data_IF_935259610491
#
_entry.id   IF_935259610491
#
_cell.length_a   1.000
_cell.length_b   1.000
_cell.length_c   1.000
_cell.angle_alpha   90.00
_cell.angle_beta   90.00
_cell.angle_gamma   90.00
#
_symmetry.space_group_name_H-M   'P 1'
#
loop_
_entity.id
_entity.type
_entity.pdbx_description
1 polymer ?
#
# COMPACT_ATOMS: atom_id res chain seq x y z
N UNK A 1 75.75 9.23 12.87
CA UNK A 1 76.83 9.92 11.41
C UNK A 1 76.07 10.58 10.14
N UNK A 2 75.68 11.44 10.09
CA UNK A 2 75.99 12.50 9.39
C UNK A 2 74.67 12.74 8.19
N UNK A 3 74.04 13.57 8.55
CA UNK A 3 74.38 15.34 8.22
C UNK A 3 74.31 15.64 7.13
N UNK A 4 73.71 15.79 6.25
CA UNK A 4 73.94 17.45 5.46
C UNK A 4 72.45 18.42 4.91
N UNK A 5 72.15 18.99 5.16
CA UNK A 5 71.44 20.41 5.34
C UNK A 5 72.20 21.00 3.61
N UNK A 6 71.50 21.79 2.65
CA UNK A 6 71.55 22.58 1.97
C UNK A 6 70.32 23.03 1.07
N UNK A 7 70.50 24.58 1.74
CA UNK A 7 69.45 25.68 2.00
C UNK A 7 69.80 26.36 0.49
N UNK A 8 68.57 27.25 0.54
CA UNK A 8 68.31 28.36 -0.61
C UNK A 8 67.26 28.37 -1.29
N UNK A 9 66.37 29.19 -1.96
CA UNK A 9 66.46 30.69 -1.55
C UNK A 9 65.60 31.22 -2.47
N UNK A 10 64.68 32.56 -2.11
CA UNK A 10 64.34 33.17 -2.93
C UNK A 10 64.12 33.34 -4.78
N UNK A 11 62.68 34.56 -3.93
CA UNK A 11 62.22 34.54 -6.21
C UNK A 11 60.65 35.03 -5.84
N UNK A 12 60.96 36.55 -4.73
CA UNK A 12 59.65 37.18 -5.09
C UNK A 12 59.55 37.77 -6.31
N UNK A 13 58.87 37.71 -6.92
CA UNK A 13 58.52 39.16 -7.75
C UNK A 13 56.87 39.49 -8.14
N UNK A 14 56.71 39.94 -7.97
CA UNK A 14 54.90 40.31 -8.40
C UNK A 14 54.81 40.68 -9.83
N UNK A 15 54.00 40.64 -10.36
CA UNK A 15 53.43 41.48 -11.50
C UNK A 15 51.91 41.54 -11.50
N UNK A 16 51.69 43.04 -10.85
CA UNK A 16 50.59 43.73 -11.09
C UNK A 16 50.60 43.81 -12.63
N UNK A 17 50.08 43.35 -13.69
CA UNK A 17 49.38 43.96 -14.75
C UNK A 17 48.18 43.23 -14.86
N UNK A 18 47.00 43.77 -14.98
CA UNK A 18 45.47 42.65 -15.89
C UNK A 18 44.08 43.58 -14.77
N UNK A 19 44.65 44.70 -14.24
CA UNK A 19 43.07 45.39 -14.03
C UNK A 19 42.66 46.99 -15.04
N UNK A 20 42.94 46.87 -15.75
CA UNK A 20 41.86 47.68 -17.18
C UNK A 20 42.14 47.71 -18.18
N UNK A 21 40.86 46.55 -18.29
CA UNK A 21 40.43 46.19 -19.70
C UNK A 21 38.86 45.07 -19.24
N UNK A 22 37.94 45.80 -18.25
CA UNK A 22 36.97 45.09 -18.09
C UNK A 22 35.87 46.46 -17.39
N UNK A 23 35.94 48.17 -18.21
CA UNK A 23 35.63 49.12 -18.00
C UNK A 23 34.84 49.49 -19.04
N UNK A 24 34.52 48.89 -20.17
CA UNK A 24 33.92 49.68 -21.38
C UNK A 24 32.97 48.25 -22.00
N UNK A 25 31.92 47.65 -21.44
CA UNK A 25 31.41 46.74 -22.33
C UNK A 25 30.33 46.34 -21.34
N UNK A 26 29.57 47.66 -20.50
CA UNK A 26 28.49 48.15 -20.01
C UNK A 26 27.50 49.20 -20.40
N UNK A 27 27.37 49.34 -21.49
CA UNK A 27 26.57 51.21 -21.84
C UNK A 27 26.20 50.71 -23.39
N UNK A 28 25.59 49.41 -23.90
CA UNK A 28 24.66 49.01 -24.80
C UNK A 28 23.81 47.49 -24.38
N UNK A 29 23.25 47.88 -23.55
CA UNK A 29 21.83 46.77 -23.13
C UNK A 29 20.89 47.60 -23.15
N UNK A 30 20.13 48.35 -24.21
CA UNK A 30 18.81 48.73 -24.34
C UNK A 30 17.88 48.22 -23.50
N UNK A 31 16.87 48.97 -22.91
CA UNK A 31 15.60 48.75 -22.41
C UNK A 31 14.94 47.42 -23.59
N UNK A 32 15.11 46.47 -23.08
CA UNK A 32 14.59 45.24 -22.90
C UNK A 32 13.14 45.09 -21.56
N UNK A 33 11.93 45.83 -22.18
CA UNK A 33 10.63 45.81 -20.97
C UNK A 33 10.82 44.50 -19.82
N UNK A 34 10.95 45.10 -18.97
CA UNK A 34 10.36 44.52 -17.64
C UNK A 34 8.73 44.11 -17.51
N UNK A 35 8.39 43.27 -18.85
CA UNK A 35 7.45 42.42 -18.72
C UNK A 35 7.43 42.03 -17.33
N UNK A 36 6.82 41.96 -16.24
CA UNK A 36 6.52 41.00 -15.08
C UNK A 36 6.13 39.88 -15.29
N UNK A 37 7.13 39.04 -14.51
CA UNK A 37 6.81 37.39 -14.03
C UNK A 37 6.31 37.82 -12.78
N UNK A 38 5.32 38.46 -12.82
CA UNK A 38 4.46 37.64 -11.56
C UNK A 38 4.95 36.52 -11.27
N UNK A 39 5.65 36.04 -10.52
CA UNK A 39 4.96 34.24 -10.07
C UNK A 39 3.95 34.19 -9.30
N UNK A 40 2.73 34.13 -10.08
CA UNK A 40 1.52 34.38 -9.17
C UNK A 40 1.88 33.16 -8.39
N UNK A 41 2.66 33.23 -6.44
CA UNK A 41 1.95 32.01 -5.92
C UNK A 41 0.54 31.54 -6.25
N UNK A 42 0.15 30.46 -7.36
CA UNK A 42 -0.85 29.82 -7.17
C UNK A 42 -1.16 29.50 -5.41
N UNK A 43 -1.89 30.35 -5.01
CA UNK A 43 -2.90 29.71 -3.53
C UNK A 43 -3.47 28.63 -3.57
N UNK A 44 -2.98 27.75 -3.50
CA UNK A 44 -3.69 26.11 -3.80
C UNK A 44 -4.61 26.17 -3.08
N UNK A 45 -5.92 25.89 -3.77
CA UNK A 45 -7.55 26.61 -3.65
C UNK A 45 -7.31 24.78 -2.74
N UNK A 46 -8.06 24.87 -1.50
CA UNK A 46 -8.16 23.71 -0.98
C UNK A 46 -9.45 23.16 -1.45
N UNK A 47 -10.21 23.59 -2.10
CA UNK A 47 -11.36 23.25 -2.89
C UNK A 47 -11.24 22.98 -4.31
N UNK A 48 -9.99 22.55 -4.72
CA UNK A 48 -9.55 22.28 -6.04
C UNK A 48 -9.87 20.90 -5.67
N UNK A 49 -10.67 20.26 -7.50
CA UNK A 49 -10.73 18.37 -7.13
C UNK A 49 -9.62 17.63 -7.14
N UNK A 50 -9.50 17.13 -5.95
CA UNK A 50 -8.67 16.50 -6.00
C UNK A 50 -8.19 15.01 -7.05
N UNK A 51 -7.27 15.53 -7.98
CA UNK A 51 -6.64 14.89 -9.21
C UNK A 51 -6.39 13.73 -8.42
N UNK A 52 -6.85 12.90 -7.69
CA UNK A 52 -5.98 11.51 -6.81
C UNK A 52 -7.46 10.64 -6.93
N UNK A 53 -8.06 10.03 -7.33
CA UNK A 53 -8.89 8.89 -7.31
C UNK A 53 -10.21 9.49 -6.93
N UNK A 54 -11.07 9.90 -7.63
CA UNK A 54 -12.56 9.25 -7.24
C UNK A 54 -12.98 8.51 -8.61
N UNK A 55 -13.34 7.00 -8.60
CA UNK A 55 -14.20 6.57 -9.79
C UNK A 55 -15.63 7.47 -9.28
N UNK A 56 -15.96 8.51 -10.45
CA UNK A 56 -16.83 9.63 -10.71
C UNK A 56 -17.98 9.08 -10.23
N UNK A 57 -18.45 9.77 -8.65
CA UNK A 57 -19.59 8.68 -7.66
C UNK A 57 -20.95 8.33 -8.64
N UNK A 58 -20.91 8.80 -10.22
CA UNK A 58 -21.76 8.53 -10.76
C UNK A 58 -21.71 6.79 -11.46
N UNK A 59 -20.78 6.46 -11.98
CA UNK A 59 -20.65 4.56 -12.47
C UNK A 59 -20.55 3.88 -11.31
N UNK A 60 -21.14 2.87 -11.61
CA UNK A 60 -21.78 1.85 -11.29
C UNK A 60 -20.73 0.86 -11.85
N UNK A 61 -19.67 0.44 -11.01
CA UNK A 61 -18.54 -0.44 -12.05
C UNK A 61 -18.10 -0.98 -10.85
N UNK A 62 -17.42 -2.06 -10.74
CA UNK A 62 -16.45 -2.97 -9.91
C UNK A 62 -17.52 -3.29 -8.77
N UNK A 63 -17.11 -3.41 -7.48
CA UNK A 63 -17.89 -3.45 -5.95
C UNK A 63 -19.38 -2.53 -5.86
N UNK A 64 -19.31 -1.55 -6.58
CA UNK A 64 -20.46 -0.81 -6.79
C UNK A 64 -21.86 -1.88 -7.29
N UNK A 65 -21.36 -2.81 -8.09
CA UNK A 65 -22.13 -3.29 -8.81
C UNK A 65 -22.88 -4.77 -7.85
N UNK A 66 -22.35 -4.71 -6.74
CA UNK A 66 -22.93 -5.25 -5.39
C UNK A 66 -23.83 -5.02 -5.20
N UNK A 67 -24.78 -5.63 -4.70
CA UNK A 67 -26.49 -5.30 -3.86
C UNK A 67 -26.09 -6.56 -3.34
N UNK A 68 -26.04 -6.07 -1.77
CA UNK A 68 -25.91 -6.65 -0.43
C UNK A 68 -27.15 -7.16 -0.36
N UNK A 69 -27.57 -8.57 -0.40
CA UNK A 69 -28.76 -9.35 -0.23
C UNK A 69 -29.31 -8.92 1.05
N UNK A 70 -30.49 -9.33 1.65
CA UNK A 70 -31.60 -8.80 2.84
C UNK A 70 -30.93 -9.48 4.01
N UNK A 71 -30.59 -8.88 5.15
CA UNK A 71 -30.52 -10.02 6.25
C UNK A 71 -28.80 -9.99 6.69
N UNK A 72 -27.91 -9.65 6.04
CA UNK A 72 -26.98 -9.41 6.14
C UNK A 72 -26.81 -8.12 7.93
N UNK A 73 -25.77 -8.85 9.20
CA UNK A 73 -25.82 -8.12 9.89
C UNK A 73 -24.30 -7.13 9.82
N UNK A 74 -24.20 -6.11 10.41
CA UNK A 74 -22.97 -5.46 10.92
C UNK A 74 -23.04 -5.25 12.26
N UNK A 75 -22.04 -5.71 12.70
CA UNK A 75 -21.57 -5.08 13.98
C UNK A 75 -19.95 -3.91 14.08
N UNK A 76 -21.07 -3.03 14.45
CA UNK A 76 -19.43 -1.70 13.82
C UNK A 76 -18.91 -1.67 15.46
N UNK A 77 -17.65 -0.95 15.21
CA UNK A 77 -16.93 -0.04 16.16
C UNK A 77 -16.49 -0.87 17.20
N UNK A 78 -16.41 -2.33 16.84
CA UNK A 78 -15.50 -2.79 17.73
C UNK A 78 -14.11 -2.61 17.85
N UNK A 79 -14.04 -2.70 19.11
CA UNK A 79 -12.53 -2.22 19.38
C UNK A 79 -11.44 -3.92 18.85
N UNK A 80 -10.52 -3.27 18.71
CA UNK A 80 -9.57 -4.94 18.47
C UNK A 80 -8.58 -4.38 19.08
N UNK A 81 -8.10 -3.31 19.48
CA UNK A 81 -6.46 -2.62 20.44
C UNK A 81 -6.52 -1.37 20.61
N UNK A 82 -5.76 -1.16 21.61
CA UNK A 82 -5.44 0.10 21.72
C UNK A 82 -4.00 0.23 21.72
N UNK A 83 -3.42 1.53 20.65
CA UNK A 83 -1.48 1.41 20.82
C UNK A 83 -1.35 2.18 22.26
N UNK A 84 -0.06 2.38 22.42
CA UNK A 84 0.68 3.28 23.69
C UNK A 84 0.01 4.91 24.25
N UNK A 85 -0.27 5.36 22.38
CA UNK A 85 -0.36 6.68 22.25
C UNK A 85 -1.97 6.95 22.80
N UNK A 86 -2.54 5.92 22.92
CA UNK A 86 -3.83 5.87 23.47
C UNK A 86 -5.03 5.89 22.09
N UNK A 87 -4.18 5.64 20.78
CA UNK A 87 -5.10 5.66 19.61
C UNK A 87 -6.17 3.91 19.52
N UNK A 88 -7.55 4.04 19.63
CA UNK A 88 -8.03 3.13 19.48
C UNK A 88 -8.21 2.38 18.44
N UNK A 89 -8.16 1.44 17.72
CA UNK A 89 -8.55 0.16 16.69
C UNK A 89 -9.23 0.03 16.61
N UNK A 90 -10.20 -0.12 15.81
CA UNK A 90 -11.80 -0.19 15.48
C UNK A 90 -11.75 -1.13 13.91
N UNK A 91 -12.38 -2.12 13.95
CA UNK A 91 -13.19 -2.65 12.90
C UNK A 91 -14.66 -2.83 12.85
N UNK A 92 -15.00 -3.39 11.96
CA UNK A 92 -16.89 -3.91 11.71
C UNK A 92 -16.82 -5.35 11.79
N UNK A 93 -17.97 -6.06 11.86
CA UNK A 93 -18.00 -7.47 11.33
C UNK A 93 -18.79 -7.80 10.58
N UNK A 94 -19.23 -7.81 9.62
CA UNK A 94 -20.09 -7.95 8.39
C UNK A 94 -20.41 -9.73 8.94
N UNK A 95 -21.94 -10.15 9.23
CA UNK A 95 -21.90 -11.67 9.54
C UNK A 95 -22.81 -12.50 8.31
N UNK A 96 -22.09 -13.25 8.15
CA UNK A 96 -22.92 -14.29 6.98
C UNK A 96 -24.23 -14.81 7.78
N UNK A 97 -25.23 -14.77 7.13
CA UNK A 97 -26.69 -15.59 6.91
C UNK A 97 -26.41 -16.71 8.31
N UNK A 98 -27.15 -16.52 9.58
CA UNK A 98 -27.29 -17.59 10.29
C UNK A 98 -26.79 -19.09 9.75
N UNK A 99 -25.99 -19.79 10.54
CA UNK A 99 -25.64 -21.28 10.42
C UNK A 99 -24.80 -22.16 11.68
N UNK A 100 -24.94 -23.28 12.02
CA UNK A 100 -24.37 -23.75 12.90
C UNK A 100 -22.63 -24.55 13.11
N UNK A 101 -22.43 -24.41 11.68
CA UNK A 101 -20.83 -24.36 11.88
C UNK A 101 -19.68 -22.90 12.00
N UNK A 102 -18.88 -23.24 12.53
CA UNK A 102 -17.99 -22.62 12.04
C UNK A 102 -17.32 -22.15 11.31
N UNK A 103 -17.11 -21.03 11.18
CA UNK A 103 -16.90 -20.12 9.25
C UNK A 103 -15.37 -19.53 9.46
N UNK A 104 -14.88 -20.19 7.96
CA UNK A 104 -13.92 -19.05 8.03
C UNK A 104 -14.08 -17.37 7.92
N UNK A 105 -12.80 -16.52 8.23
CA UNK A 105 -13.15 -15.52 8.53
C UNK A 105 -11.86 -14.82 7.58
N UNK A 106 -12.41 -13.78 7.31
CA UNK A 106 -11.68 -12.71 6.13
C UNK A 106 -11.28 -11.34 6.70
N UNK A 107 -9.93 -11.11 6.44
CA UNK A 107 -9.73 -9.31 7.26
C UNK A 107 -9.70 -8.90 5.87
N UNK A 108 -10.49 -7.62 6.11
CA UNK A 108 -11.18 -6.87 4.92
C UNK A 108 -10.30 -5.13 5.21
N UNK A 109 -8.92 -5.03 4.17
CA UNK A 109 -8.11 -3.70 4.43
C UNK A 109 -8.39 -3.23 3.21
N UNK A 110 -8.76 -1.62 3.85
CA UNK A 110 -9.28 -0.69 3.11
C UNK A 110 -7.89 -0.38 2.46
N UNK A 111 -8.03 0.38 1.02
CA UNK A 111 -7.07 1.03 0.18
C UNK A 111 -7.02 2.70 0.61
N UNK A 112 -6.51 3.82 0.03
CA UNK A 112 -6.17 4.86 0.01
C UNK A 112 -4.62 5.70 0.63
N UNK A 113 -3.61 4.97 0.14
CA UNK A 113 -2.69 5.17 -0.01
C UNK A 113 -1.78 5.14 1.09
N UNK A 114 -2.09 4.69 1.96
CA UNK A 114 -2.19 4.44 3.54
C UNK A 114 -2.31 5.63 4.24
N UNK A 115 -2.89 7.09 4.11
CA UNK A 115 -2.78 8.28 4.49
C UNK A 115 -4.56 8.21 4.72
N UNK A 116 -5.04 7.57 4.19
CA UNK A 116 -6.77 8.05 4.01
C UNK A 116 -7.39 6.63 3.90
N UNK A 117 -8.73 6.66 3.95
CA UNK A 117 -9.78 5.78 4.00
C UNK A 117 -10.15 5.09 5.72
N UNK A 118 -11.12 4.60 5.15
CA UNK A 118 -12.09 4.34 6.85
C UNK A 118 -12.96 3.00 6.21
N UNK A 119 -13.27 2.16 7.36
CA UNK A 119 -13.83 0.97 7.23
C UNK A 119 -15.34 0.54 7.14
N UNK A 120 -15.82 1.88 6.91
CA UNK A 120 -17.05 2.35 7.19
C UNK A 120 -17.43 2.96 5.70
N UNK A 121 -16.47 3.29 5.34
CA UNK A 121 -16.75 3.73 3.89
C UNK A 121 -17.46 2.78 3.26
N UNK A 122 -18.75 3.67 2.39
CA UNK A 122 -19.30 2.73 0.96
C UNK A 122 -19.02 1.70 0.48
N UNK A 123 -17.75 1.62 -0.21
CA UNK A 123 -17.48 0.86 -1.14
C UNK A 123 -16.82 0.08 -0.19
N UNK A 124 -15.80 -0.43 0.52
CA UNK A 124 -15.32 -1.19 1.45
C UNK A 124 -16.88 -1.63 2.34
N UNK A 125 -17.45 -0.95 3.05
CA UNK A 125 -18.68 -1.48 3.45
C UNK A 125 -19.46 -2.75 2.82
N UNK A 126 -19.31 -2.50 1.28
CA UNK A 126 -19.94 -2.76 0.60
C UNK A 126 -19.04 -4.69 0.33
N UNK A 127 -17.68 -3.96 0.32
CA UNK A 127 -16.90 -5.70 0.06
C UNK A 127 -16.85 -6.21 1.24
N UNK A 128 -17.33 -5.40 2.23
CA UNK A 128 -17.36 -6.39 3.46
C UNK A 128 -18.71 -7.70 3.56
N UNK A 129 -19.95 -6.49 3.21
CA UNK A 129 -21.27 -6.89 2.55
C UNK A 129 -20.88 -7.90 1.73
N UNK A 130 -20.07 -8.00 1.15
CA UNK A 130 -19.84 -9.35 -0.19
C UNK A 130 -19.07 -10.44 0.39
N UNK A 131 -18.02 -10.25 1.16
CA UNK A 131 -17.26 -10.98 1.79
C UNK A 131 -18.28 -12.33 2.95
N UNK A 132 -19.40 -10.94 3.53
CA UNK A 132 -20.11 -12.12 4.44
C UNK A 132 -21.40 -12.87 3.41
N UNK A 133 -21.53 -12.07 2.29
CA UNK A 133 -22.97 -12.80 1.37
C UNK A 133 -22.21 -14.10 1.12
N UNK A 134 -20.93 -14.71 0.96
CA UNK A 134 -20.15 -15.30 0.25
C UNK A 134 -19.75 -16.44 1.47
N UNK A 135 -19.90 -16.21 2.59
CA UNK A 135 -20.06 -17.28 4.12
C UNK A 135 -19.58 -17.06 4.91
N UNK A 136 -18.13 -15.88 4.67
CA UNK A 136 -17.37 -15.59 5.54
C UNK A 136 -17.74 -14.51 6.80
N UNK A 137 -17.35 -15.02 7.85
CA UNK A 137 -17.02 -13.91 8.63
C UNK A 137 -15.84 -12.69 8.55
N UNK A 138 -16.96 -11.73 7.71
CA UNK A 138 -15.94 -10.46 7.06
C UNK A 138 -15.46 -9.44 8.06
N UNK A 139 -13.93 -9.18 8.49
CA UNK A 139 -13.91 -8.08 9.27
C UNK A 139 -12.94 -6.94 8.94
N UNK A 140 -13.62 -5.85 8.84
CA UNK A 140 -12.95 -4.50 7.76
C UNK A 140 -12.62 -3.80 8.93
N UNK A 141 -11.56 -3.62 8.46
CA UNK A 141 -10.59 -3.18 9.56
C UNK A 141 -9.85 -1.44 9.44
N UNK A 142 -9.75 -0.39 10.43
CA UNK A 142 -9.11 0.60 10.18
C UNK A 142 -8.09 0.48 11.04
N UNK A 143 -6.90 0.70 10.21
CA UNK A 143 -5.45 0.83 10.45
C UNK A 143 -4.80 2.53 10.95
N UNK A 144 -3.91 2.51 11.59
CA UNK A 144 -2.99 3.78 11.59
C UNK A 144 -2.87 4.30 10.21
N UNK A 145 -2.59 5.33 9.74
CA UNK A 145 -2.41 6.35 8.67
C UNK A 145 -1.27 7.15 8.92
N UNK A 146 -0.52 7.48 7.82
CA UNK A 146 0.19 8.83 7.32
C UNK A 146 -0.30 9.92 6.87
N UNK A 147 0.05 11.21 8.09
CA UNK A 147 1.43 11.37 8.43
C UNK A 147 1.30 11.04 9.87
N UNK A 148 0.63 10.58 10.71
CA UNK A 148 0.45 10.32 12.08
C UNK A 148 1.78 9.30 12.44
N UNK A 149 1.72 7.93 11.55
CA UNK A 149 2.74 6.90 11.69
C UNK A 149 3.22 7.03 10.59
N UNK A 150 4.17 5.95 10.17
CA UNK A 150 4.64 5.34 9.19
C UNK A 150 5.25 3.69 9.39
N UNK A 151 5.34 3.07 8.03
CA UNK A 151 5.66 1.57 8.13
C UNK A 151 6.71 1.64 8.93
N UNK A 152 6.82 0.33 10.10
CA UNK A 152 4.90 -0.94 9.90
C UNK A 152 4.33 -0.25 10.52
N UNK A 153 3.74 0.25 11.12
CA UNK A 153 2.25 0.62 11.81
C UNK A 153 1.07 0.33 11.53
N UNK A 154 0.71 0.50 10.09
CA UNK A 154 -0.14 -0.08 9.93
C UNK A 154 0.05 -1.66 9.46
N UNK A 155 0.58 -2.11 9.19
CA UNK A 155 0.87 -3.33 9.07
C UNK A 155 0.47 -4.15 10.64
N UNK A 156 1.69 -3.76 12.16
CA UNK A 156 1.03 -4.18 12.96
C UNK A 156 -0.20 -3.74 13.58
N UNK A 157 -0.78 -3.09 12.75
CA UNK A 157 -2.49 -3.09 13.05
C UNK A 157 -3.08 -4.20 12.67
N UNK A 158 -3.14 -4.02 11.24
CA UNK A 158 -3.79 -5.04 10.42
C UNK A 158 -3.12 -7.06 10.83
N UNK A 159 -2.18 -6.96 11.64
CA UNK A 159 -1.65 -8.00 11.83
C UNK A 159 -2.62 -8.61 13.90
N UNK A 160 -2.41 -7.32 14.49
CA UNK A 160 -3.09 -7.82 15.60
C UNK A 160 -5.11 -7.84 15.64
N UNK A 161 -5.10 -7.25 14.16
CA UNK A 161 -6.74 -7.48 14.05
C UNK A 161 -7.14 -9.14 14.00
N UNK A 162 -5.92 -9.98 12.88
CA UNK A 162 -6.33 -11.27 12.74
C UNK A 162 -5.98 -12.02 14.32
N UNK A 163 -5.14 -11.74 15.18
CA UNK A 163 -4.52 -12.06 16.64
C UNK A 163 -5.51 -11.80 16.94
N UNK A 164 -6.41 -10.71 16.83
CA UNK A 164 -7.95 -10.35 17.85
C UNK A 164 -9.09 -11.54 17.04
N UNK A 165 -9.45 -11.49 16.13
CA UNK A 165 -10.30 -12.52 15.50
C UNK A 165 -9.93 -13.60 16.08
N UNK A 166 -8.81 -14.16 15.85
CA UNK A 166 -8.45 -15.52 16.47
C UNK A 166 -8.41 -15.80 17.69
N UNK A 167 -8.37 -15.25 18.41
CA UNK A 167 -8.60 -14.87 19.90
C UNK A 167 -9.95 -16.11 20.64
N UNK A 168 -9.74 -16.84 21.50
CA UNK A 168 -10.46 -18.22 21.78
C UNK A 168 -12.38 -17.55 22.16
N UNK A 169 -12.24 -15.87 22.64
CA UNK A 169 -13.39 -14.97 22.66
C UNK A 169 -14.01 -14.75 21.72
N UNK A 170 -13.17 -14.22 20.73
CA UNK A 170 -13.25 -13.60 19.76
C UNK A 170 -14.29 -14.82 18.35
N UNK A 171 -13.42 -15.83 18.39
CA UNK A 171 -13.45 -16.76 18.00
C UNK A 171 -15.43 -17.47 18.08
N UNK A 172 -15.66 -17.89 19.39
CA UNK A 172 -16.41 -18.16 19.47
C UNK A 172 -18.11 -17.27 19.87
N UNK A 173 -17.97 -16.03 19.95
CA UNK A 173 -18.29 -15.08 20.04
C UNK A 173 -19.13 -15.02 18.71
N UNK A 174 -18.14 -14.92 17.41
CA UNK A 174 -18.41 -14.51 16.24
C UNK A 174 -18.52 -15.87 15.33
N UNK A 175 -18.64 -17.32 15.92
CA UNK A 175 -18.54 -18.17 14.91
C UNK A 175 -17.98 -18.72 14.29
N UNK A 176 -16.31 -17.97 14.00
CA UNK A 176 -15.28 -17.90 13.54
C UNK A 176 -14.06 -19.30 13.69
N UNK A 177 -14.04 -19.82 12.93
CA UNK A 177 -12.97 -20.89 13.10
C UNK A 177 -11.54 -20.58 12.16
N UNK A 178 -10.87 -20.37 13.95
CA UNK A 178 -9.78 -19.78 14.24
C UNK A 178 -8.09 -19.71 13.68
N UNK A 179 -8.04 -21.34 12.76
CA UNK A 179 -7.32 -22.24 11.63
C UNK A 179 -7.68 -21.36 10.47
N UNK A 180 -8.72 -20.76 10.14
CA UNK A 180 -9.30 -20.57 9.00
C UNK A 180 -9.47 -18.90 8.59
N UNK A 181 -8.69 -17.99 8.47
CA UNK A 181 -8.43 -16.60 8.61
C UNK A 181 -7.78 -16.09 7.35
N UNK A 182 -8.24 -15.69 6.50
CA UNK A 182 -7.46 -14.96 5.47
C UNK A 182 -7.51 -13.43 5.45
N UNK A 183 -7.02 -13.21 4.37
CA UNK A 183 -7.10 -11.81 4.02
C UNK A 183 -7.59 -10.96 2.53
N UNK A 184 -7.78 -9.69 2.75
CA UNK A 184 -8.22 -9.59 1.28
C UNK A 184 -8.04 -8.00 1.33
N UNK A 185 -7.70 -7.19 0.63
CA UNK A 185 -7.68 -5.67 0.49
C UNK A 185 -7.05 -5.29 -1.28
N UNK A 186 -7.23 -3.69 -1.11
CA UNK A 186 -6.96 -3.43 -2.33
C UNK A 186 -6.04 -1.87 -2.68
N UNK A 187 -5.59 -1.37 -3.23
CA UNK A 187 -4.13 -0.42 -3.26
C UNK A 187 -2.96 -0.71 -1.76
N UNK A 188 -3.00 0.20 -1.09
CA UNK A 188 -2.47 0.55 0.37
C UNK A 188 -3.27 -1.02 0.82
N UNK A 189 -3.91 -1.23 0.82
CA UNK A 189 -4.23 -2.70 1.72
C UNK A 189 -4.27 -4.36 0.96
N UNK A 190 -4.26 -4.12 -0.15
CA UNK A 190 -3.77 -4.92 -1.41
C UNK A 190 -2.31 -5.19 -1.05
N UNK A 191 -1.00 -4.04 -0.61
CA UNK A 191 0.53 -4.27 -0.23
C UNK A 191 0.02 -5.24 1.22
N UNK A 192 -0.72 -4.29 2.10
CA UNK A 192 -0.67 -4.98 3.46
C UNK A 192 -1.17 -6.12 3.76
N UNK A 193 -2.20 -6.42 2.77
CA UNK A 193 -2.49 -7.73 2.64
C UNK A 193 -1.28 -8.95 2.36
N UNK A 194 -0.45 -8.08 1.33
CA UNK A 194 0.04 -9.24 0.56
C UNK A 194 1.57 -9.43 2.20
N UNK A 195 1.88 -8.36 2.71
CA UNK A 195 2.87 -8.02 3.29
C UNK A 195 2.37 -9.14 4.69
N UNK A 196 0.96 -8.94 5.05
CA UNK A 196 0.68 -10.10 6.31
C UNK A 196 0.57 -11.70 5.36
N UNK A 197 0.71 -11.63 4.38
CA UNK A 197 0.65 -13.22 4.15
C UNK A 197 2.00 -13.89 4.50
N UNK A 198 3.27 -12.67 3.72
CA UNK A 198 4.60 -13.07 3.12
C UNK A 198 5.10 -12.39 4.90
N UNK A 199 4.49 -12.47 5.97
CA UNK A 199 5.22 -12.49 7.67
C UNK A 199 4.87 -13.55 8.17
N UNK A 200 6.14 -14.22 8.63
CA UNK A 200 6.70 -14.97 9.84
C UNK A 200 6.34 -16.49 8.54
N UNK A 201 6.64 -17.51 9.54
CA UNK A 201 7.12 -18.82 9.27
C UNK A 201 6.75 -19.71 9.58
N UNK A 202 5.70 -21.02 8.88
CA UNK A 202 5.44 -22.13 9.82
C UNK A 202 4.17 -22.03 9.24
N UNK A 203 3.43 -22.57 10.43
CA UNK A 203 1.70 -22.71 10.51
C UNK A 203 1.02 -21.60 10.27
N UNK A 204 -0.15 -21.64 9.38
CA UNK A 204 -0.84 -20.80 8.58
C UNK A 204 -2.54 -20.28 9.63
N UNK A 205 -2.38 -21.34 11.02
CA UNK A 205 -2.99 -20.97 12.06
C UNK A 205 -2.35 -20.58 13.28
N UNK A 206 -1.59 -20.07 13.56
CA UNK A 206 -0.83 -19.53 14.70
C UNK A 206 -0.97 -17.89 14.44
N UNK A 207 -1.08 -16.97 15.56
CA UNK A 207 -0.47 -15.36 15.50
C UNK A 207 -1.30 -14.94 14.57
N UNK A 208 -0.53 -13.92 14.19
CA UNK A 208 -1.01 -12.80 12.62
C UNK A 208 -1.27 -13.73 11.49
N UNK A 209 -1.17 -15.13 11.20
CA UNK A 209 -0.66 -15.70 10.02
C UNK A 209 -2.54 -15.71 9.17
N UNK A 210 -2.13 -15.98 8.25
CA UNK A 210 -3.39 -16.18 7.57
C UNK A 210 -3.26 -17.13 5.96
N UNK A 211 -4.33 -17.82 6.32
CA UNK A 211 -4.17 -18.68 5.45
C UNK A 211 -4.65 -19.12 3.85
N UNK A 212 -5.00 -17.74 3.42
CA UNK A 212 -4.95 -17.06 2.18
C UNK A 212 -5.12 -15.89 2.06
N UNK A 213 -4.45 -14.99 0.90
CA UNK A 213 -4.62 -13.98 0.52
C UNK A 213 -4.89 -13.79 -0.99
N UNK A 214 -5.69 -12.38 -0.84
CA UNK A 214 -6.57 -12.14 -2.26
C UNK A 214 -6.26 -10.39 -2.39
N UNK A 215 -5.10 -10.10 -3.31
CA UNK A 215 -5.17 -8.57 -3.48
C UNK A 215 -5.37 -8.34 -4.65
N UNK A 216 -5.76 -6.89 -4.90
CA UNK A 216 -6.02 -6.31 -5.60
C UNK A 216 -5.52 -4.61 -6.08
N UNK A 217 -4.35 -4.84 -7.29
CA UNK A 217 -3.87 -4.14 -7.61
C UNK A 217 -2.95 -3.01 -6.55
N UNK A 218 -2.24 -3.61 -5.58
CA UNK A 218 -1.61 -3.48 -5.13
C UNK A 218 0.05 -2.82 -5.07
N UNK A 219 0.80 -2.11 -4.82
CA UNK A 219 2.16 -1.31 -4.91
C UNK A 219 2.81 -2.58 -4.04
N UNK A 220 3.71 -3.04 -4.94
CA UNK A 220 4.51 -4.61 -4.14
C UNK A 220 5.61 -4.48 -4.49
N UNK A 221 6.17 -3.82 -4.92
CA UNK A 221 7.75 -3.46 -5.48
C UNK A 221 7.98 -2.58 -5.08
N UNK A 222 8.30 -1.92 -3.38
CA UNK A 222 8.62 -0.41 -2.69
C UNK A 222 10.00 0.25 -3.26
N UNK A 223 10.55 -0.82 -3.37
CA UNK A 223 12.44 0.03 -3.60
C UNK A 223 12.12 0.97 -4.59
N UNK A 224 13.03 1.75 -4.88
CA UNK A 224 12.85 2.90 -5.91
C UNK A 224 12.99 2.28 -6.99
N UNK A 225 14.23 1.24 -7.30
CA UNK A 225 14.84 0.38 -8.51
C UNK A 225 13.32 -0.25 -9.09
N UNK A 226 12.67 -1.08 -8.08
CA UNK A 226 11.35 -1.84 -8.59
C UNK A 226 10.31 -1.12 -9.28
N UNK A 227 9.99 0.41 -9.06
CA UNK A 227 9.05 1.19 -9.06
C UNK A 227 9.30 2.41 -10.40
N UNK A 228 10.48 2.31 -10.62
CA UNK A 228 11.25 2.86 -11.67
C UNK A 228 11.24 1.83 -12.99
N UNK A 229 11.87 0.77 -12.44
CA UNK A 229 11.27 -0.41 -13.84
C UNK A 229 10.12 -0.90 -14.13
N UNK A 230 9.17 -1.02 -13.45
CA UNK A 230 7.79 -1.04 -13.53
C UNK A 230 7.25 0.46 -14.05
N UNK A 231 7.82 1.53 -14.18
CA UNK A 231 6.90 2.51 -14.85
C UNK A 231 6.16 3.12 -13.70
N UNK A 232 6.43 3.12 -12.44
CA UNK A 232 6.00 4.00 -11.42
C UNK A 232 5.64 5.53 -11.76
N UNK A 233 4.60 6.43 -11.38
CA UNK A 233 4.71 7.58 -12.27
C UNK A 233 5.56 8.07 -10.67
N UNK A 234 5.54 9.79 -10.73
CA UNK A 234 6.43 10.59 -9.33
C UNK A 234 5.04 10.48 -8.35
N UNK A 235 3.97 10.16 -8.41
CA UNK A 235 3.17 10.69 -8.01
C UNK A 235 3.29 9.24 -6.90
N UNK A 236 2.91 7.95 -7.59
CA UNK A 236 2.93 6.76 -6.34
C UNK A 236 4.29 6.80 -6.23
N UNK A 237 5.41 7.31 -6.39
CA UNK A 237 6.72 7.11 -5.43
C UNK A 237 6.94 8.15 -4.91
N UNK A 238 5.72 9.18 -4.43
CA UNK A 238 5.85 10.23 -3.51
C UNK A 238 5.56 9.69 -2.46
N UNK A 239 3.76 8.84 -2.71
CA UNK A 239 3.47 8.27 -1.65
C UNK A 239 3.78 7.40 -1.00
N UNK A 240 4.92 6.29 -1.79
CA UNK A 240 5.67 4.98 -1.57
C UNK A 240 6.59 6.15 -0.48
N UNK A 241 6.88 6.97 -0.63
CA UNK A 241 8.31 7.58 0.02
C UNK A 241 7.28 8.48 1.35
N UNK A 242 6.23 8.79 0.93
CA UNK A 242 5.53 9.53 2.50
C UNK A 242 5.28 8.21 3.30
N UNK A 243 5.17 7.00 2.96
CA UNK A 243 4.43 6.14 3.68
C UNK A 243 6.02 5.40 4.35
N UNK A 244 7.24 5.11 3.83
CA UNK A 244 7.90 4.68 4.42
C UNK A 244 8.72 5.76 5.37
N UNK A 245 8.46 6.65 5.28
CA UNK A 245 9.22 8.16 6.02
C UNK A 245 10.72 8.36 5.31
N UNK A 246 11.03 8.09 4.11
CA UNK A 246 11.92 8.64 3.31
C UNK A 246 12.07 9.48 1.72
N UNK A 247 12.99 10.00 1.18
CA UNK A 247 12.95 10.73 0.29
C UNK A 247 12.49 10.43 -0.82
N UNK A 248 11.91 10.26 -1.97
CA UNK A 248 11.60 10.20 -3.18
C UNK A 248 12.86 9.66 -3.94
N UNK A 249 12.69 8.30 -4.48
CA UNK A 249 14.02 7.84 -5.21
C UNK A 249 15.14 7.30 -4.13
N UNK A 250 14.76 7.59 -3.08
CA UNK A 250 16.03 6.84 -2.07
C UNK A 250 16.36 5.35 -2.38
N UNK A 251 17.69 5.38 -2.49
CA UNK A 251 18.11 4.04 -2.32
C UNK A 251 17.97 3.25 -1.47
N UNK A 252 17.82 1.84 -1.21
CA UNK A 252 17.88 0.97 -0.48
C UNK A 252 19.02 1.21 0.51
N UNK A 253 20.14 1.27 0.40
CA UNK A 253 20.65 2.24 1.61
C UNK A 253 20.39 3.12 2.11
N UNK A 254 19.87 4.47 1.59
CA UNK A 254 19.10 5.75 2.17
C UNK A 254 17.61 5.23 2.53
N UNK A 255 16.89 4.31 2.36
CA UNK A 255 15.69 3.72 2.51
C UNK A 255 15.47 2.15 2.88
N UNK A 256 16.00 1.58 4.21
CA UNK A 256 15.88 0.34 4.10
C UNK A 256 14.50 -0.74 4.19
N UNK A 257 13.46 0.19 4.61
CA UNK A 257 11.95 0.35 5.43
C UNK A 257 11.58 -0.25 3.23
N UNK A 258 12.09 0.24 2.18
CA UNK A 258 11.72 0.03 1.01
C UNK A 258 11.35 -1.60 0.76
N UNK A 259 12.52 -2.60 1.12
CA UNK A 259 12.45 -3.45 1.19
C UNK A 259 11.70 -4.44 1.78
N UNK A 260 11.63 -4.30 3.44
CA UNK A 260 10.68 -5.05 4.42
C UNK A 260 9.48 -4.33 3.73
N UNK A 261 8.47 -3.43 3.34
CA UNK A 261 7.85 -3.28 2.82
C UNK A 261 7.33 -3.37 1.31
N UNK A 262 8.00 -3.98 0.75
CA UNK A 262 7.99 -5.03 -0.57
C UNK A 262 7.73 -6.80 -0.21
N UNK A 263 6.61 -7.28 -0.20
CA UNK A 263 6.10 -8.47 0.30
C UNK A 263 7.00 -9.86 -0.21
N UNK A 264 7.46 -9.56 -1.84
CA UNK A 264 8.57 -10.16 -2.13
C UNK A 264 9.81 -10.57 -1.45
N UNK A 265 10.05 -9.53 -0.52
CA UNK A 265 11.08 -9.84 0.26
C UNK A 265 11.67 -10.57 1.46
N UNK A 266 10.09 -11.37 1.57
CA UNK A 266 10.30 -11.71 2.62
C UNK A 266 9.52 -13.21 2.62
N UNK A 267 9.51 -14.05 1.03
CA UNK A 267 8.23 -15.16 0.98
C UNK A 267 9.67 -16.17 1.13
N UNK A 268 8.66 -17.27 1.97
CA UNK A 268 8.97 -18.76 1.96
C UNK A 268 8.06 -19.87 1.46
N UNK A 269 8.82 -20.68 1.43
CA UNK A 269 7.64 -22.16 1.03
C UNK A 269 6.49 -22.00 2.08
N UNK A 270 6.22 -21.43 3.36
CA UNK A 270 5.07 -21.92 4.19
C UNK A 270 4.17 -20.95 3.83
N UNK A 271 4.22 -19.55 3.11
CA UNK A 271 3.72 -18.79 2.85
C UNK A 271 2.16 -19.20 2.27
N UNK A 272 1.16 -18.48 2.39
CA UNK A 272 -0.23 -18.70 2.12
C UNK A 272 -0.08 -18.73 0.10
N UNK A 273 -1.63 -19.18 -0.20
CA UNK A 273 -1.83 -19.03 -1.54
C UNK A 273 -2.59 -17.97 -1.57
N UNK A 274 -2.20 -17.27 -3.34
CA UNK A 274 -2.12 -15.59 -3.24
C UNK A 274 -2.84 -15.73 -4.49
N UNK A 275 -4.19 -14.84 -4.46
CA UNK A 275 -5.01 -14.77 -5.20
C UNK A 275 -3.92 -12.61 -5.57
N UNK A 276 -3.87 -12.61 -7.28
CA UNK A 276 -3.51 -11.14 -7.60
C UNK A 276 -4.60 -10.90 -8.49
N UNK A 277 -5.64 -9.77 -7.94
CA UNK A 277 -6.07 -8.95 -9.35
C UNK A 277 -6.16 -7.42 -9.53
N UNK A 278 -5.65 -7.27 -10.97
CA UNK A 278 -5.24 -6.33 -11.21
C UNK A 278 -5.28 -5.98 -12.88
N UNK A 279 -5.92 -4.28 -13.31
CA UNK A 279 -6.06 -4.19 -14.45
C UNK A 279 -5.01 -3.80 -15.21
N UNK A 280 -5.26 -3.86 -16.56
CA UNK A 280 -3.74 -3.74 -17.75
C UNK A 280 -3.17 -2.28 -17.29
N UNK A 281 -4.09 -1.60 -17.20
CA UNK A 281 -3.80 0.08 -17.27
C UNK A 281 -3.81 0.41 -16.55
N UNK A 282 -3.50 0.94 -15.26
CA UNK A 282 -3.88 1.70 -13.92
C UNK A 282 -2.67 2.76 -13.40
N UNK A 283 -3.22 3.25 -12.24
CA UNK A 283 -2.04 4.19 -11.57
C UNK A 283 -1.11 2.98 -10.85
N UNK A 284 -1.58 2.26 -9.98
CA UNK A 284 -0.40 1.13 -9.75
C UNK A 284 -0.06 0.32 -11.32
N UNK A 285 1.83 0.50 -11.87
CA UNK A 285 1.64 -0.54 -12.91
C UNK A 285 2.19 -1.88 -12.95
N UNK A 286 1.04 -2.65 -13.64
CA UNK A 286 0.87 -4.20 -13.73
C UNK A 286 2.19 -4.73 -13.64
N UNK A 287 3.56 -4.24 -13.64
CA UNK A 287 4.71 -4.84 -13.74
C UNK A 287 4.57 -5.53 -12.30
N UNK A 288 4.38 -4.34 -11.41
CA UNK A 288 4.43 -4.53 -9.74
C UNK A 288 3.37 -6.02 -9.43
N UNK A 289 2.49 -6.48 -10.33
CA UNK A 289 1.83 -7.77 -9.90
C UNK A 289 2.06 -9.03 -10.27
N UNK A 290 2.86 -8.48 -11.09
CA UNK A 290 3.25 -9.84 -12.30
C UNK A 290 4.83 -9.78 -11.87
N UNK A 291 5.85 -9.00 -11.20
CA UNK A 291 6.54 -9.68 -10.64
C UNK A 291 6.85 -10.13 -9.09
N UNK A 292 5.37 -10.09 -8.33
CA UNK A 292 5.07 -10.32 -7.64
C UNK A 292 4.83 -12.06 -7.46
N UNK A 293 3.94 -11.95 -8.29
CA UNK A 293 2.98 -13.40 -8.98
C UNK A 293 4.69 -14.28 -9.31
N UNK A 294 5.73 -13.95 -10.67
CA UNK A 294 6.93 -14.67 -10.69
C UNK A 294 7.64 -14.70 -8.97
N UNK A 295 7.63 -13.81 -8.22
CA UNK A 295 8.23 -14.53 -6.57
C UNK A 295 7.45 -15.27 -6.20
N UNK A 296 6.13 -15.20 -5.60
CA UNK A 296 5.65 -15.94 -5.24
C UNK A 296 5.79 -17.67 -5.96
N UNK A 297 5.74 -17.94 -7.55
CA UNK A 297 5.93 -18.77 -7.72
C UNK A 297 8.00 -19.72 -7.77
N UNK A 298 8.57 -18.58 -7.57
CA UNK A 298 9.83 -18.87 -7.34
C UNK A 298 10.45 -19.53 -5.98
N UNK A 299 9.17 -19.25 -5.20
CA UNK A 299 9.07 -19.45 -3.34
C UNK A 299 8.64 -20.56 -3.61
N UNK A 300 7.72 -20.96 -4.47
CA UNK A 300 6.97 -22.43 -4.60
C UNK A 300 5.74 -22.07 -3.87
N UNK A 301 5.34 -20.77 -3.45
CA UNK A 301 3.68 -20.29 -3.02
C UNK A 301 3.10 -20.38 -4.31
N UNK A 302 1.63 -20.52 -3.93
CA UNK A 302 0.52 -21.18 -4.87
C UNK A 302 0.27 -19.31 -4.87
N UNK A 303 0.33 -19.44 -6.87
CA UNK A 303 -0.75 -18.43 -7.28
C UNK A 303 -1.57 -18.03 -8.06
N UNK A 304 -2.87 -17.57 -8.46
CA UNK A 304 -3.54 -16.80 -9.14
C UNK A 304 -3.26 -15.17 -9.59
N UNK A 305 -2.91 -15.23 -10.54
CA UNK A 305 -2.92 -13.80 -11.04
C UNK A 305 -3.98 -13.78 -12.01
N UNK A 306 -5.02 -12.48 -12.22
CA UNK A 306 -6.32 -12.19 -12.91
C UNK A 306 -5.66 -11.05 -13.60
N UNK A 307 -5.55 -11.23 -14.45
CA UNK A 307 -5.42 -9.72 -14.93
C UNK A 307 -6.39 -9.10 -16.35
N UNK A 308 -7.11 -8.06 -15.97
CA UNK A 308 -8.98 -7.72 -16.36
C UNK A 308 -8.27 -6.23 -17.26
N UNK A 309 -9.03 -6.26 -18.14
CA UNK A 309 -9.11 -5.45 -19.08
C UNK A 309 -9.20 -4.18 -18.78
N UNK A 310 -9.04 -2.71 -19.13
CA UNK A 310 -8.87 -1.20 -18.73
C UNK A 310 -8.10 -0.57 -17.65
N UNK A 311 -8.85 0.17 -16.81
CA UNK A 311 -7.93 1.02 -16.11
C UNK A 311 -8.30 1.53 -14.94
N UNK A 312 -9.09 0.57 -14.88
CA UNK A 312 -9.96 0.71 -13.02
C UNK A 312 -8.81 0.47 -11.70
N UNK A 313 -9.18 1.12 -10.91
CA UNK A 313 -7.82 0.55 -10.12
C UNK A 313 -8.90 -0.31 -8.66
N UNK A 314 -7.90 -1.13 -7.82
CA UNK A 314 -8.11 -1.64 -7.04
C UNK A 314 -9.81 -2.56 -6.82
N UNK A 315 -10.20 -1.78 -5.71
CA UNK A 315 -12.12 -3.07 -5.96
C UNK A 315 -13.36 -1.93 -7.01
N UNK A 316 -12.49 -1.32 -7.57
CA UNK A 316 -13.24 -0.37 -9.15
C UNK A 316 -12.92 -1.89 -10.11
N UNK A 317 -12.14 -2.62 -10.06
CA UNK A 317 -12.10 -3.96 -10.70
C UNK A 317 -13.07 -5.12 -10.18
N UNK A 318 -13.02 -5.24 -9.11
CA UNK A 318 -14.03 -5.86 -8.26
C UNK A 318 -15.83 -6.75 -9.06
N UNK A 319 -15.50 -5.99 -10.09
CA UNK A 319 -17.31 -6.67 -10.71
C UNK A 319 -17.92 -7.87 -10.59
N UNK A 320 -18.51 -8.63 -10.82
CA UNK A 320 -19.12 -9.89 -10.44
C UNK A 320 -18.85 -11.01 -10.62
N UNK A 321 -17.78 -10.80 -12.36
CA UNK A 321 -17.50 -11.92 -12.86
C UNK A 321 -15.67 -12.30 -11.69
N UNK A 322 -15.61 -11.01 -11.20
CA UNK A 322 -14.05 -11.07 -10.29
C UNK A 322 -14.14 -11.36 -8.86
N UNK A 323 -15.63 -10.54 -8.43
CA UNK A 323 -15.83 -11.57 -7.11
C UNK A 323 -16.20 -13.11 -7.07
N UNK A 324 -16.67 -13.66 -7.84
CA UNK A 324 -16.45 -14.71 -8.32
C UNK A 324 -15.41 -15.63 -8.31
N UNK A 325 -14.64 -14.73 -8.98
CA UNK A 325 -13.33 -15.73 -8.96
C UNK A 325 -12.19 -15.79 -7.17
N UNK A 326 -12.44 -14.50 -6.97
CA UNK A 326 -11.91 -14.03 -5.62
C UNK A 326 -12.58 -15.03 -4.50
N UNK A 327 -13.77 -15.23 -4.19
CA UNK A 327 -14.82 -15.63 -3.62
C UNK A 327 -14.21 -17.41 -3.66
N UNK A 328 -14.27 -17.72 -5.31
CA UNK A 328 -14.00 -19.38 -5.56
C UNK A 328 -12.75 -19.41 -4.84
N UNK A 329 -11.69 -19.05 -5.12
CA UNK A 329 -10.06 -18.37 -4.32
C UNK A 329 -10.26 -19.38 -2.91
N UNK A 330 -10.91 -17.94 -2.10
CA UNK A 330 -10.99 -17.84 -0.51
C UNK A 330 -11.70 -19.43 -0.23
N UNK A 331 -12.77 -19.38 -1.00
CA UNK A 331 -13.46 -20.74 -0.69
C UNK A 331 -12.68 -22.28 -0.99
N UNK A 332 -11.58 -22.65 -1.99
CA UNK A 332 -10.48 -23.41 -2.53
C UNK A 332 -9.66 -23.91 -1.22
N UNK A 333 -9.41 -22.26 -0.43
CA UNK A 333 -7.76 -22.34 0.30
C UNK A 333 -8.60 -22.42 2.17
N UNK A 334 -10.09 -21.67 2.27
CA UNK A 334 -10.32 -21.63 3.57
C UNK A 334 -11.34 -22.52 4.43
N UNK A 335 -12.20 -22.89 2.94
CA UNK A 335 -13.19 -24.07 3.44
C UNK A 335 -14.71 -23.51 3.44
#
# INVERSE_FOLDING_TARGET
MTSTRITGGSGIRARRIALAALAALAAVVGVVALSGFHTQLREIDPTGPDAASEVSTAETVGIRTFTPPAGLEVLADLEYGTREDGTLLTLDICMPPPGSAARPAVVSIHGGSWARGDKANADWRNVCLWLASEGFVAASVNYRLVPDVRFPAALDDVALAVEWLRAPEQAEQFGIDAARIGAFGGSAGGNLAALLGATGEGALDEGSRVAAVAELSGPLGLTAVELVADGASAWLQGIVADYLDCEPGAGVGTCPQATDASPASRLDPSDPPVFIGHAEQEVVPLGQSTRFATALAAAGVPVELAVVPGDLHSIGILDEALRARVAGFLHAHLG
#
